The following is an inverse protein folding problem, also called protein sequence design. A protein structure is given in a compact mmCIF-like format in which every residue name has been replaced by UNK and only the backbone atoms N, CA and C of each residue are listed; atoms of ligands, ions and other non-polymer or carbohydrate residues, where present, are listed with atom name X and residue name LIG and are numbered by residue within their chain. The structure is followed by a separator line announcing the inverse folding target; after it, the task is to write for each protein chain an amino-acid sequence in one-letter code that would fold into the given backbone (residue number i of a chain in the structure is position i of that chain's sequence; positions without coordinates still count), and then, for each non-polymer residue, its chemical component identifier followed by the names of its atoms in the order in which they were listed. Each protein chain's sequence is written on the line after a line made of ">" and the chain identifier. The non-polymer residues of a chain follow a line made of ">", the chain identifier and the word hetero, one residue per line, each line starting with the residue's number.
data_IF_836442897931
#
_entry.id   IF_836442897931
#
_cell.length_a   1.000
_cell.length_b   1.000
_cell.length_c   1.000
_cell.angle_alpha   90.00
_cell.angle_beta   90.00
_cell.angle_gamma   90.00
#
_symmetry.space_group_name_H-M   'P 1'
#
loop_
_entity.id
_entity.type
_entity.pdbx_description
1 polymer ?
#
# COMPACT_ATOMS: atom_id res chain seq x y z
N UNK A 1 -11.22 -7.35 18.56
CA UNK A 1 -11.20 -8.37 17.23
C UNK A 1 -9.89 -8.26 16.86
N UNK A 2 -9.19 -9.84 16.42
CA UNK A 2 -8.23 -9.72 16.02
C UNK A 2 -8.00 -8.83 14.37
N UNK A 3 -7.35 -7.30 14.15
CA UNK A 3 -6.96 -7.21 13.15
C UNK A 3 -6.65 -8.28 12.25
N UNK A 4 -7.28 -8.42 10.69
CA UNK A 4 -6.56 -9.51 9.46
C UNK A 4 -6.15 -9.00 8.57
N UNK A 5 -4.97 -9.47 7.93
CA UNK A 5 -4.10 -8.43 6.53
C UNK A 5 -5.62 -8.37 5.21
N UNK A 6 -6.26 -9.25 4.79
CA UNK A 6 -7.30 -9.04 4.46
C UNK A 6 -8.44 -7.32 4.90
N UNK A 7 -8.42 -7.27 6.33
CA UNK A 7 -9.14 -5.97 6.61
C UNK A 7 -7.88 -4.55 6.27
N UNK A 8 -6.78 -4.59 6.44
CA UNK A 8 -5.85 -4.02 6.03
C UNK A 8 -5.52 -3.94 4.45
N UNK A 9 -5.68 -4.94 3.52
CA UNK A 9 -5.85 -4.93 2.15
C UNK A 9 -7.00 -4.03 1.80
N UNK A 10 -7.89 -4.47 2.40
CA UNK A 10 -9.42 -3.16 1.95
C UNK A 10 -8.87 -1.93 1.96
N UNK A 11 -8.66 -1.73 3.09
CA UNK A 11 -8.53 -0.20 3.38
C UNK A 11 -7.58 0.30 2.58
N UNK A 12 -6.32 -0.47 2.13
CA UNK A 12 -5.29 0.07 1.52
C UNK A 12 -5.81 -0.11 0.48
N UNK A 13 -6.78 -0.38 -0.55
CA UNK A 13 -7.96 -0.29 -1.85
C UNK A 13 -8.36 1.11 -2.03
N UNK A 14 -8.27 2.08 -0.98
CA UNK A 14 -8.75 3.27 -1.43
C UNK A 14 -8.02 4.21 -1.40
N UNK A 15 -6.90 3.64 -0.88
CA UNK A 15 -5.69 4.90 -1.21
C UNK A 15 -4.87 4.51 -2.54
N UNK A 16 -4.67 5.61 -3.35
CA UNK A 16 -4.95 5.52 -4.82
C UNK A 16 -3.60 6.07 -5.20
N UNK A 17 -2.44 6.16 -5.74
CA UNK A 17 -1.74 6.68 -6.59
C UNK A 17 -2.41 8.12 -7.55
N UNK A 18 -2.00 9.19 -7.02
CA UNK A 18 -2.54 10.56 -7.59
C UNK A 18 -1.89 10.62 -9.21
N UNK A 19 -0.93 10.19 -9.65
CA UNK A 19 0.22 10.65 -10.55
C UNK A 19 -0.74 9.02 -11.29
N UNK A 20 -0.75 8.03 -10.99
CA UNK A 20 -1.43 6.72 -12.45
C UNK A 20 -3.03 6.63 -12.25
N UNK A 21 -3.37 7.28 -10.65
CA UNK A 21 -4.89 6.57 -10.75
C UNK A 21 -4.98 5.65 -10.15
N UNK A 22 -4.40 4.89 -9.91
CA UNK A 22 -4.56 3.11 -9.78
C UNK A 22 -3.87 2.66 -7.98
N UNK A 23 -4.92 1.95 -7.63
CA UNK A 23 -5.05 1.40 -6.04
C UNK A 23 -3.26 0.97 -5.84
N UNK A 24 -2.79 1.28 -4.68
CA UNK A 24 -1.62 0.69 -4.45
C UNK A 24 -1.54 -0.89 -4.41
N UNK A 25 -2.28 -1.50 -3.65
CA UNK A 25 -3.10 -2.91 -3.60
C UNK A 25 -2.60 -3.64 -4.82
N UNK A 26 -3.30 -2.62 -6.19
CA UNK A 26 -3.35 -3.14 -7.54
C UNK A 26 -2.00 -3.12 -8.45
N UNK A 27 -1.73 -1.86 -8.13
CA UNK A 27 0.21 -1.67 -8.52
C UNK A 27 0.80 -2.64 -7.43
N UNK A 28 0.62 -3.52 -6.86
CA UNK A 28 1.69 -4.28 -6.34
C UNK A 28 2.78 -3.20 -5.31
N UNK A 29 2.27 -2.29 -4.85
CA UNK A 29 3.21 -1.73 -4.28
C UNK A 29 3.37 -1.66 -2.60
N UNK A 30 2.33 -2.67 -2.02
CA UNK A 30 2.77 -3.09 -0.74
C UNK A 30 3.63 -4.47 -1.39
N UNK A 31 5.05 -4.53 -0.17
CA UNK A 31 5.67 -5.60 -0.18
C UNK A 31 5.60 -6.24 0.82
N UNK A 32 4.95 -5.85 2.09
CA UNK A 32 4.67 -6.62 3.80
C UNK A 32 3.78 -5.69 4.09
N UNK A 33 2.96 -6.54 4.58
CA UNK A 33 1.73 -6.60 5.83
C UNK A 33 2.30 -7.36 7.18
N UNK A 34 2.84 -6.98 8.43
CA UNK A 34 3.18 -7.47 9.37
C UNK A 34 2.34 -6.67 10.27
N UNK A 35 1.23 -7.92 11.08
CA UNK A 35 0.32 -7.37 12.21
C UNK A 35 0.65 -8.62 13.40
N UNK A 36 0.86 -7.41 14.45
CA UNK A 36 1.13 -7.65 15.66
C UNK A 36 0.07 -7.21 16.55
N UNK A 37 -1.15 -8.18 17.12
CA UNK A 37 -1.95 -7.96 17.56
C UNK A 37 -3.06 -6.57 17.45
N UNK A 38 -2.77 -5.31 17.39
CA UNK A 38 -3.44 -4.21 17.20
C UNK A 38 -2.07 -3.00 16.63
N UNK A 39 -0.86 -3.82 16.35
CA UNK A 39 -0.06 -3.07 15.53
C UNK A 39 0.36 -3.82 14.04
N UNK A 40 0.04 -2.53 13.11
CA UNK A 40 0.35 -2.76 11.78
C UNK A 40 1.46 -2.37 11.38
N UNK A 41 1.89 -3.18 10.79
CA UNK A 41 3.86 -2.48 10.14
C UNK A 41 2.90 -2.96 8.21
N UNK A 42 3.22 -1.73 7.84
CA UNK A 42 3.31 -2.46 6.33
C UNK A 42 4.28 -1.51 5.21
N UNK A 43 4.61 -2.49 4.57
CA UNK A 43 6.38 -2.31 3.71
C UNK A 43 6.09 -1.74 2.45
N UNK A 44 6.18 -0.38 2.43
CA UNK A 44 5.43 0.05 0.48
C UNK A 44 6.68 0.75 -0.02
N UNK A 45 6.62 0.32 -1.21
CA UNK A 45 7.50 1.18 -2.28
C UNK A 45 6.65 2.01 -3.11
N UNK A 46 7.29 2.65 -4.14
CA UNK A 46 6.99 4.10 -5.08
C UNK A 46 7.58 3.38 -6.29
N UNK A 47 7.30 4.14 -7.04
CA UNK A 47 7.31 4.09 -8.44
C UNK A 47 8.09 4.88 -8.57
N UNK A 48 8.61 5.69 -7.91
CA UNK A 48 9.72 6.66 -8.12
C UNK A 48 9.99 7.25 -7.04
N UNK A 49 11.55 7.49 -6.19
CA UNK A 49 12.27 7.62 -5.48
C UNK A 49 12.18 9.44 -5.20
N UNK A 50 11.95 9.83 -5.85
CA UNK A 50 11.75 11.63 -6.09
C UNK A 50 10.35 12.32 -5.92
N UNK A 51 9.52 11.03 -5.99
CA UNK A 51 8.09 11.65 -5.76
C UNK A 51 7.38 12.14 -5.03
N UNK A 52 7.08 13.50 -5.07
CA UNK A 52 6.95 14.72 -4.04
C UNK A 52 5.50 14.35 -3.38
N UNK A 53 4.63 13.42 -3.78
CA UNK A 53 3.44 13.02 -3.27
C UNK A 53 3.94 11.82 -2.44
N UNK A 54 5.43 11.38 -2.45
CA UNK A 54 5.46 9.61 -1.54
C UNK A 54 4.70 9.95 -0.10
N UNK A 55 5.03 11.34 0.78
CA UNK A 55 4.70 11.80 1.64
C UNK A 55 3.73 11.43 2.24
N UNK A 56 2.77 12.26 1.01
CA UNK A 56 1.43 12.14 1.19
C UNK A 56 0.84 10.56 1.18
N UNK A 57 1.26 9.86 0.15
CA UNK A 57 0.65 8.65 0.19
C UNK A 57 1.17 7.77 1.10
N UNK A 58 2.23 8.08 2.13
CA UNK A 58 2.45 7.45 3.25
C UNK A 58 1.65 7.53 4.63
N UNK A 59 0.82 8.89 4.41
CA UNK A 59 0.08 9.45 5.42
C UNK A 59 -1.35 8.80 5.43
N UNK A 60 -1.82 8.33 3.83
CA UNK A 60 -3.02 8.17 3.30
C UNK A 60 -3.29 6.71 3.55
N UNK A 61 -2.17 5.70 3.66
CA UNK A 61 -1.80 4.65 3.77
C UNK A 61 -2.26 4.43 5.47
N UNK A 62 -1.48 5.27 5.97
CA UNK A 62 -1.31 5.55 7.59
C UNK A 62 -2.83 5.28 8.38
N UNK A 63 -3.38 6.83 7.63
CA UNK A 63 -4.82 7.00 7.64
C UNK A 63 -5.81 6.24 7.49
N UNK A 64 -5.91 5.05 6.14
CA UNK A 64 -6.45 4.02 5.77
C UNK A 64 -6.13 2.72 7.04
N UNK A 65 -5.22 2.32 7.42
CA UNK A 65 -5.03 1.53 8.25
C UNK A 65 -5.41 1.69 9.47
N UNK A 66 -5.18 2.90 10.23
CA UNK A 66 -5.69 3.70 11.40
C UNK A 66 -7.48 3.43 11.63
N UNK A 67 -7.96 3.70 10.24
CA UNK A 67 -9.44 3.49 10.43
C UNK A 67 -9.65 2.15 10.76
N UNK A 68 -9.08 0.99 10.29
CA UNK A 68 -9.50 -0.31 10.65
C UNK A 68 -9.91 -0.33 12.05
N UNK A 69 -10.91 -1.11 12.42
CA UNK A 69 -11.29 -1.24 13.66
C UNK A 69 -10.29 -2.23 14.74
N UNK A 70 -9.97 -2.07 15.10
CA UNK A 70 -9.17 -3.38 16.58
C UNK A 70 -7.73 -2.59 16.28
N UNK A 71 -7.34 -1.15 15.03
CA UNK A 71 -5.52 -0.89 14.58
C UNK A 71 -5.30 0.29 15.92
N UNK A 72 -4.38 0.03 17.48
CA UNK A 72 -3.79 1.08 18.22
C UNK A 72 -2.63 1.41 17.27
N UNK A 73 -2.03 0.90 16.43
CA UNK A 73 -0.44 1.66 15.86
C UNK A 73 -0.50 1.59 14.59
N UNK A 74 0.20 2.70 14.12
CA UNK A 74 0.44 2.30 12.45
C UNK A 74 1.44 2.60 12.32
N UNK A 75 2.56 1.75 11.70
CA UNK A 75 3.94 1.78 11.43
C UNK A 75 4.07 2.14 9.72
N UNK A 76 4.33 2.54 8.90
CA UNK A 76 4.51 2.81 7.52
C UNK A 76 5.93 3.36 6.96
N UNK A 77 6.79 1.97 6.39
CA UNK A 77 7.92 2.05 6.15
C UNK A 77 8.20 1.94 4.94
N UNK A 78 9.00 2.75 3.96
CA UNK A 78 9.31 3.16 2.52
C UNK A 78 10.76 2.26 2.29
N UNK A 79 10.85 1.19 1.07
CA UNK A 79 11.34 0.11 0.73
C UNK A 79 11.26 0.54 -0.60
N UNK A 80 12.61 0.58 -1.20
CA UNK A 80 12.98 1.48 -2.33
C UNK A 80 13.84 -0.33 -3.13
N UNK A 81 14.14 -1.04 -2.06
CA UNK A 81 14.72 -2.77 -2.63
C UNK A 81 13.93 -3.89 -1.77
N UNK A 82 13.51 -3.89 -3.35
CA UNK A 82 13.83 -4.14 -4.57
C UNK A 82 12.81 -3.40 -5.23
N UNK A 83 13.88 -2.37 -6.36
CA UNK A 83 12.47 -1.83 -7.30
C UNK A 83 11.40 -2.27 -7.48
N UNK A 84 10.60 -1.58 -7.47
CA UNK A 84 9.13 -1.62 -8.28
C UNK A 84 8.99 -1.48 -9.68
N UNK A 85 8.44 -2.72 -10.22
CA UNK A 85 8.47 -3.20 -11.31
C UNK A 85 7.01 -3.83 -12.05
N UNK A 86 6.49 -2.80 -12.96
CA UNK A 86 5.01 -3.08 -13.27
C UNK A 86 4.49 -4.48 -13.90
N UNK A 87 6.04 -5.36 -13.94
CA UNK A 87 5.68 -6.84 -13.82
C UNK A 87 4.83 -7.36 -12.61
N UNK A 88 4.71 -6.72 -11.75
CA UNK A 88 4.18 -6.97 -10.49
C UNK A 88 2.52 -6.48 -10.25
N UNK A 89 2.01 -6.01 -11.23
CA UNK A 89 0.61 -5.87 -11.09
C UNK A 89 0.38 -6.78 -11.97
N UNK A 90 -0.95 -7.41 -11.63
CA UNK A 90 -2.03 -8.19 -11.79
C UNK A 90 -2.20 -8.67 -13.32
N UNK A 91 -1.70 -9.36 -14.38
CA UNK A 91 -1.55 -9.60 -15.64
C UNK A 91 -3.14 -9.44 -16.07
N UNK A 92 -4.18 -9.91 -15.88
CA UNK A 92 -5.32 -8.69 -16.19
C UNK A 92 -5.11 -7.50 -16.07
N UNK A 93 -5.00 -6.84 -14.94
CA UNK A 93 -4.82 -5.23 -15.21
C UNK A 93 -3.87 -4.43 -15.73
N UNK A 94 -2.43 -5.42 -15.59
CA UNK A 94 -1.65 -4.48 -17.41
C UNK A 94 -2.46 -4.89 -18.10
N UNK A 95 -3.05 -5.63 -18.43
CA UNK A 95 -3.66 -5.81 -20.02
C UNK A 95 -4.76 -4.68 -20.32
N UNK A 96 -5.12 -4.75 -19.21
CA UNK A 96 -6.02 -3.19 -19.24
C UNK A 96 -5.56 -1.89 -19.36
N UNK A 97 -4.46 -1.97 -19.14
CA UNK A 97 -3.75 -0.63 -18.46
C UNK A 97 -2.60 -0.43 -20.22
N UNK A 98 -2.56 -1.31 -21.12
CA UNK A 98 -1.63 -1.33 -22.34
C UNK A 98 -0.30 -1.72 -21.99
N UNK A 99 0.01 -2.80 -21.23
CA UNK A 99 1.25 -2.85 -20.54
C UNK A 99 1.46 -4.62 -20.70
#
# INVERSE_FOLDING_TARGET
>A
MAVTEKDVRKALKEVKDPELGLDLVVLGLIYDIEIDDAEVKATISLTSPFCPVAGQIVEDVRTAIEGVDGVDDVEVELTFEPPWTPDRIAPLIRASLGL
#
